data_IF_249852965270
#
_entry.id   IF_249852965270
#
_cell.length_a   1.000
_cell.length_b   1.000
_cell.length_c   1.000
_cell.angle_alpha   90.00
_cell.angle_beta   90.00
_cell.angle_gamma   90.00
#
_symmetry.space_group_name_H-M   'P 1'
#
loop_
_entity.id
_entity.type
_entity.pdbx_description
1 polymer ?
#
# COMPACT_ATOMS: atom_id res chain seq x y z
N UNK A 1 0.47 -2.75 -25.01
CA UNK A 1 2.07 -2.68 -25.05
C UNK A 1 2.33 -4.19 -24.68
N UNK A 2 3.60 -4.90 -24.95
CA UNK A 2 3.92 -6.02 -25.05
C UNK A 2 4.36 -6.52 -23.35
N UNK A 3 4.19 -7.93 -23.04
CA UNK A 3 4.51 -8.32 -22.07
C UNK A 3 6.15 -7.76 -21.89
N UNK A 4 6.78 -7.75 -20.66
CA UNK A 4 7.73 -7.61 -20.52
C UNK A 4 8.60 -6.32 -20.68
N UNK A 5 7.94 -4.95 -20.38
CA UNK A 5 8.14 -3.90 -20.89
C UNK A 5 8.97 -3.13 -19.47
N UNK A 6 9.63 -2.74 -19.58
CA UNK A 6 10.45 -1.75 -18.48
C UNK A 6 9.76 -0.70 -17.36
N UNK A 7 9.19 -1.61 -16.33
CA UNK A 7 8.25 -0.65 -15.35
C UNK A 7 8.14 0.64 -15.27
N UNK A 8 9.19 1.13 -15.03
CA UNK A 8 9.84 3.03 -15.21
C UNK A 8 9.31 3.28 -16.33
N UNK A 9 9.17 3.08 -17.69
CA UNK A 9 8.85 3.65 -18.85
C UNK A 9 7.34 3.67 -18.74
N UNK A 10 6.52 2.52 -18.56
CA UNK A 10 5.45 2.57 -18.24
C UNK A 10 4.92 3.57 -17.33
N UNK A 11 5.78 3.94 -16.35
CA UNK A 11 5.16 5.23 -15.06
C UNK A 11 5.74 6.70 -15.76
N UNK A 12 6.40 6.48 -16.43
CA UNK A 12 7.16 7.88 -17.37
C UNK A 12 5.84 8.41 -17.87
N UNK A 13 5.23 7.24 -19.57
CA UNK A 13 4.27 7.56 -20.31
C UNK A 13 3.01 8.09 -19.73
N UNK A 14 3.00 7.01 -18.38
CA UNK A 14 1.32 7.17 -17.85
C UNK A 14 1.22 8.44 -17.27
N UNK A 15 2.36 9.12 -16.51
CA UNK A 15 2.64 10.58 -16.08
C UNK A 15 2.40 11.51 -16.86
N UNK A 16 3.15 11.18 -18.19
CA UNK A 16 3.09 12.29 -19.41
C UNK A 16 1.24 12.45 -19.87
N UNK A 17 1.20 11.46 -20.33
CA UNK A 17 -0.52 11.40 -20.50
C UNK A 17 -1.42 11.82 -19.89
N UNK A 18 -1.32 12.03 -18.35
CA UNK A 18 -2.09 12.02 -17.32
C UNK A 18 -1.90 13.80 -17.16
N UNK A 19 -0.94 14.39 -17.25
CA UNK A 19 -0.73 15.94 -17.78
C UNK A 19 -1.24 16.48 -18.75
N UNK A 20 -0.98 15.57 -19.93
CA UNK A 20 -1.85 15.92 -21.27
C UNK A 20 -3.47 15.68 -21.38
N UNK A 21 -3.91 14.99 -20.21
CA UNK A 21 -5.10 15.06 -20.27
C UNK A 21 -5.65 15.45 -19.14
N UNK A 22 -4.94 16.23 -18.31
CA UNK A 22 -5.35 17.08 -17.31
C UNK A 22 -6.04 15.90 -16.08
N UNK A 23 -5.25 14.87 -15.85
CA UNK A 23 -6.01 14.27 -14.76
C UNK A 23 -5.54 14.27 -13.54
N UNK A 24 -6.13 13.83 -12.37
CA UNK A 24 -6.56 14.29 -11.21
C UNK A 24 -5.55 13.57 -10.37
N UNK A 25 -5.61 12.23 -10.66
CA UNK A 25 -5.24 11.32 -9.87
C UNK A 25 -4.22 10.18 -10.91
N UNK A 26 -3.12 9.79 -10.73
CA UNK A 26 -2.64 8.31 -11.20
C UNK A 26 -2.13 7.46 -9.87
N UNK A 27 -2.75 6.23 -10.78
CA UNK A 27 -2.79 5.01 -9.82
C UNK A 27 -1.03 4.13 -10.62
N UNK A 28 -0.12 3.71 -10.05
CA UNK A 28 1.05 2.93 -10.88
C UNK A 28 1.21 2.16 -9.72
N UNK A 29 0.32 0.68 -10.53
CA UNK A 29 0.76 -0.69 -9.97
C UNK A 29 1.95 -1.08 -10.18
N UNK A 30 2.74 -2.07 -9.29
CA UNK A 30 4.18 -2.57 -8.99
C UNK A 30 4.57 -4.11 -8.61
N UNK A 31 5.35 -4.62 -9.54
CA UNK A 31 5.81 -6.19 -8.80
C UNK A 31 5.79 -6.04 -7.28
N UNK A 32 5.14 -6.74 -6.85
CA UNK A 32 5.77 -7.18 -5.28
C UNK A 32 6.06 -8.24 -4.64
N UNK A 33 6.96 -8.90 -5.51
CA UNK A 33 7.62 -10.14 -5.35
C UNK A 33 9.39 -10.50 -4.61
N UNK A 34 8.46 -10.32 -3.24
CA UNK A 34 9.64 -10.27 -2.10
C UNK A 34 11.19 -11.81 -2.53
N UNK A 35 10.65 -12.28 -2.90
CA UNK A 35 11.86 -13.46 -2.99
C UNK A 35 12.83 -13.13 -3.88
N UNK A 36 12.70 -11.88 -4.21
CA UNK A 36 14.28 -11.26 -4.85
C UNK A 36 14.68 -10.08 -4.71
N UNK A 37 14.75 -9.47 -3.09
CA UNK A 37 14.65 -8.33 -3.18
C UNK A 37 15.54 -6.94 -3.26
N UNK A 38 16.42 -7.41 -3.86
CA UNK A 38 17.48 -6.11 -4.61
C UNK A 38 17.07 -5.78 -5.89
N UNK A 39 16.43 -6.76 -6.96
CA UNK A 39 15.89 -6.62 -8.30
C UNK A 39 14.48 -5.70 -8.11
N UNK A 40 13.87 -6.18 -7.00
CA UNK A 40 12.59 -5.83 -6.66
C UNK A 40 12.75 -3.55 -5.90
N UNK A 41 13.55 -3.64 -5.12
CA UNK A 41 14.20 -2.42 -4.72
C UNK A 41 14.59 -1.80 -5.67
N UNK A 42 15.44 -2.11 -6.59
CA UNK A 42 16.31 -1.45 -7.71
C UNK A 42 15.80 -0.84 -8.89
N UNK A 43 13.80 -1.63 -9.19
CA UNK A 43 13.06 -1.47 -9.79
C UNK A 43 11.88 -0.25 -9.35
N UNK A 44 11.54 -0.56 -8.43
CA UNK A 44 10.94 0.57 -7.49
C UNK A 44 11.58 1.95 -7.57
N UNK A 45 13.01 1.85 -7.00
CA UNK A 45 13.90 2.94 -7.34
C UNK A 45 14.04 3.65 -8.13
N UNK A 46 13.71 3.01 -9.40
CA UNK A 46 13.92 3.32 -10.93
C UNK A 46 13.04 3.94 -11.50
N UNK A 47 11.68 3.53 -10.86
CA UNK A 47 10.33 3.67 -11.18
C UNK A 47 10.31 4.94 -10.37
N UNK A 48 10.47 5.41 -9.43
CA UNK A 48 10.17 6.64 -8.62
C UNK A 48 10.98 7.48 -9.44
N UNK A 49 12.59 7.60 -9.75
CA UNK A 49 13.39 8.41 -10.34
C UNK A 49 12.97 8.82 -11.65
N UNK A 50 12.33 7.88 -12.33
CA UNK A 50 11.72 8.36 -13.41
C UNK A 50 10.63 9.30 -13.40
N UNK A 51 9.35 8.75 -12.82
CA UNK A 51 8.59 9.55 -12.40
C UNK A 51 8.86 10.74 -11.67
N UNK A 52 9.97 11.55 -10.99
CA UNK A 52 10.51 12.66 -10.62
C UNK A 52 11.37 13.94 -11.91
N UNK A 53 11.31 13.08 -13.02
CA UNK A 53 11.51 13.48 -13.88
C UNK A 53 10.18 14.41 -14.98
N UNK A 54 8.83 13.99 -14.89
CA UNK A 54 7.65 14.50 -15.15
C UNK A 54 7.03 15.22 -14.09
N UNK A 55 7.14 14.74 -12.83
CA UNK A 55 5.96 15.37 -11.95
C UNK A 55 7.43 15.45 -10.68
N UNK A 56 8.34 16.52 -10.36
CA UNK A 56 9.17 16.73 -9.11
C UNK A 56 9.36 16.41 -7.85
N UNK A 57 7.66 16.10 -7.64
CA UNK A 57 7.40 15.99 -6.09
C UNK A 57 6.73 14.22 -6.27
N UNK A 58 6.95 14.20 -7.23
CA UNK A 58 6.46 12.39 -7.31
C UNK A 58 7.07 11.46 -6.65
N UNK A 59 6.35 10.30 -6.15
CA UNK A 59 5.26 9.99 -5.50
C UNK A 59 5.19 10.85 -4.88
N UNK A 60 3.46 11.49 -4.43
CA UNK A 60 3.03 12.06 -3.73
C UNK A 60 2.51 10.87 -2.14
N UNK A 61 2.25 10.05 -2.99
CA UNK A 61 2.15 8.99 -1.93
C UNK A 61 2.66 7.35 -2.51
N UNK A 62 3.37 6.50 -1.44
CA UNK A 62 3.55 5.31 -1.34
C UNK A 62 2.81 4.37 -0.59
N UNK A 63 1.53 3.70 -1.09
CA UNK A 63 0.65 2.97 -0.36
C UNK A 63 1.48 1.42 -0.20
N UNK A 64 1.57 1.16 0.83
CA UNK A 64 1.90 -0.59 0.96
C UNK A 64 0.71 -1.34 1.40
N UNK A 65 0.34 -2.57 0.31
CA UNK A 65 -0.67 -3.10 0.71
C UNK A 65 -0.45 -4.51 1.34
N UNK A 66 -0.84 -4.76 2.72
CA UNK A 66 -0.73 -5.99 3.49
C UNK A 66 -1.91 -6.53 3.35
N UNK A 67 -1.64 -8.37 3.70
CA UNK A 67 -2.72 -8.88 4.35
C UNK A 67 -2.84 -9.12 5.53
N UNK A 68 -3.63 -7.92 6.06
CA UNK A 68 -4.04 -8.40 7.77
C UNK A 68 -4.27 -10.28 8.05
N UNK A 69 -4.66 -10.72 7.10
CA UNK A 69 -5.20 -12.52 7.69
C UNK A 69 -3.36 -13.13 8.08
N UNK A 70 -2.19 -12.65 7.55
CA UNK A 70 -1.40 -12.97 8.26
C UNK A 70 -0.40 -13.13 8.67
N UNK A 71 -1.25 -12.09 9.72
CA UNK A 71 -0.29 -11.68 11.17
C UNK A 71 1.31 -10.90 11.32
N UNK A 72 2.30 -11.93 11.49
CA UNK A 72 3.56 -12.07 11.46
C UNK A 72 4.11 -11.55 9.92
N UNK A 73 4.10 -12.69 8.95
CA UNK A 73 4.17 -12.37 8.02
C UNK A 73 3.92 -10.46 7.25
N UNK A 74 2.69 -10.24 7.40
CA UNK A 74 2.56 -8.83 6.86
C UNK A 74 3.19 -8.18 7.72
N UNK A 75 3.59 -8.23 9.03
CA UNK A 75 4.97 -7.43 9.46
C UNK A 75 6.28 -7.31 9.57
N UNK A 76 6.41 -8.56 8.93
CA UNK A 76 8.15 -8.97 8.29
C UNK A 76 8.13 -8.24 6.57
N UNK A 77 7.00 -8.64 6.22
CA UNK A 77 6.98 -7.61 4.85
C UNK A 77 7.11 -6.44 4.76
N UNK A 78 6.36 -5.58 5.96
CA UNK A 78 6.08 -4.00 6.15
C UNK A 78 7.79 -3.68 6.16
N UNK A 79 8.29 -4.64 7.76
CA UNK A 79 9.83 -4.39 7.85
C UNK A 79 10.63 -4.17 6.44
N UNK A 80 10.60 -5.37 5.40
CA UNK A 80 11.42 -5.11 4.50
C UNK A 80 10.88 -4.29 3.21
N UNK A 81 9.78 -3.55 2.78
CA UNK A 81 9.24 -2.45 2.19
C UNK A 81 9.78 -1.50 2.50
N UNK A 82 10.11 -1.15 4.15
CA UNK A 82 10.10 0.18 4.75
C UNK A 82 11.46 0.59 4.72
N UNK A 83 12.43 -1.25 4.61
CA UNK A 83 13.53 -0.64 4.43
C UNK A 83 14.36 -0.40 3.04
N UNK A 84 13.50 -0.45 2.16
CA UNK A 84 13.90 -0.40 0.91
C UNK A 84 13.34 0.79 0.11
N UNK A 85 11.95 1.04 0.49
CA UNK A 85 11.48 1.95 0.04
C UNK A 85 11.05 3.39 1.12
N UNK A 86 10.45 4.11 0.41
CA UNK A 86 9.66 5.04 1.45
C UNK A 86 8.46 5.00 1.43
N UNK A 87 7.76 4.18 2.35
CA UNK A 87 6.52 3.99 2.34
C UNK A 87 5.80 4.96 3.34
N UNK A 88 4.85 5.86 2.70
CA UNK A 88 4.30 6.82 3.94
C UNK A 88 2.65 6.76 4.02
N UNK A 89 2.20 5.47 3.61
CA UNK A 89 0.74 5.04 4.06
C UNK A 89 0.60 3.44 3.87
N UNK A 90 0.00 2.89 4.55
CA UNK A 90 -0.49 1.39 4.67
C UNK A 90 -1.76 1.09 4.60
N UNK A 91 -2.05 -0.13 3.31
CA UNK A 91 -3.42 -0.58 3.10
C UNK A 91 -3.46 -1.92 3.43
N UNK A 92 -4.30 -2.05 4.86
CA UNK A 92 -4.26 -3.67 5.04
C UNK A 92 -5.92 -4.59 4.96
N UNK A 93 -5.58 -4.92 4.06
CA UNK A 93 -6.65 -5.73 3.32
C UNK A 93 -6.92 -7.24 4.10
N UNK A 94 -7.88 -7.62 3.83
CA UNK A 94 -8.85 -9.15 4.52
C UNK A 94 -8.72 -9.07 5.99
N UNK A 95 -9.06 -8.21 6.16
CA UNK A 95 -9.66 -7.98 7.93
C UNK A 95 -10.93 -8.87 8.06
N UNK A 96 -11.98 -8.88 7.15
CA UNK A 96 -13.06 -9.37 7.31
C UNK A 96 -13.02 -11.27 7.55
N UNK A 97 -13.23 -11.12 8.53
CA UNK A 97 -13.31 -12.70 8.97
C UNK A 97 -12.21 -13.07 9.88
N UNK A 98 -11.26 -12.24 10.41
CA UNK A 98 -9.70 -12.24 11.45
C UNK A 98 -9.93 -11.85 12.24
N UNK A 99 -9.62 -12.37 13.42
CA UNK A 99 -9.49 -12.15 14.70
C UNK A 99 -8.20 -11.21 14.93
N UNK A 100 -7.29 -11.30 13.72
CA UNK A 100 -5.81 -10.68 13.60
C UNK A 100 -5.99 -9.02 13.66
N UNK A 101 -7.03 -8.72 13.77
CA UNK A 101 -6.54 -7.17 13.98
C UNK A 101 -5.85 -6.20 14.72
N UNK A 102 -5.60 -6.96 15.50
CA UNK A 102 -3.98 -6.74 15.83
C UNK A 102 -2.78 -6.43 15.24
N UNK A 103 -2.59 -7.42 14.65
CA UNK A 103 -1.10 -6.78 13.66
C UNK A 103 -1.56 -5.60 12.85
N UNK A 104 -2.49 -5.10 12.59
CA UNK A 104 -2.76 -3.27 12.20
C UNK A 104 -2.31 -2.29 13.17
N UNK A 105 -2.27 -2.19 14.39
CA UNK A 105 -1.97 -1.41 15.52
C UNK A 105 -0.68 -1.94 15.63
N UNK A 106 -0.08 -2.92 15.42
CA UNK A 106 1.56 -3.05 16.15
C UNK A 106 2.63 -2.93 14.70
N UNK A 107 2.03 -2.92 13.42
CA UNK A 107 2.71 -2.21 12.13
C UNK A 107 2.59 -0.90 12.17
N UNK A 108 1.65 -0.15 12.57
CA UNK A 108 1.26 1.14 12.60
C UNK A 108 2.32 1.94 13.49
N UNK A 109 2.17 1.01 14.67
CA UNK A 109 3.09 1.78 15.89
C UNK A 109 4.46 1.68 15.89
N UNK A 110 5.10 -0.15 15.19
CA UNK A 110 6.29 0.40 15.29
C UNK A 110 6.60 0.71 14.01
N UNK A 111 6.44 0.83 13.01
CA UNK A 111 7.08 2.01 11.76
C UNK A 111 7.10 3.33 11.86
N UNK A 112 5.71 3.48 12.41
CA UNK A 112 5.25 4.85 12.84
C UNK A 112 4.75 5.75 11.39
N UNK A 113 4.51 4.33 10.69
CA UNK A 113 3.58 5.01 9.29
C UNK A 113 1.77 4.71 9.19
N UNK A 114 0.77 5.84 9.11
CA UNK A 114 -0.34 5.94 9.07
C UNK A 114 -0.99 4.83 8.32
N UNK A 115 -2.37 4.13 9.01
CA UNK A 115 -2.82 2.96 7.96
C UNK A 115 -4.33 4.12 7.41
N UNK A 116 -4.17 3.92 6.44
CA UNK A 116 -4.91 4.77 5.51
C UNK A 116 -5.83 4.35 5.05
N UNK A 117 -5.99 2.76 4.74
CA UNK A 117 -7.39 2.21 4.31
C UNK A 117 -7.27 0.53 4.85
N UNK A 118 -8.33 0.24 4.95
CA UNK A 118 -9.06 -1.34 5.23
C UNK A 118 -9.72 -1.76 4.50
N UNK A 119 -9.12 -3.07 3.87
CA UNK A 119 -10.15 -4.10 2.96
C UNK A 119 -11.11 -4.77 3.99
N UNK A 120 -12.11 -4.90 3.94
CA UNK A 120 -13.41 -5.59 5.06
C UNK A 120 -14.40 -6.70 3.97
N UNK A 121 -14.08 -6.75 2.80
CA UNK A 121 -14.00 -8.05 1.70
C UNK A 121 -13.28 -7.56 0.57
N UNK A 122 -14.18 -8.46 -0.45
CA UNK A 122 -13.92 -8.38 -1.68
C UNK A 122 -14.72 -7.66 -2.88
N UNK A 123 -15.50 -6.74 -2.66
CA UNK A 123 -16.22 -5.56 -3.53
C UNK A 123 -15.49 -4.65 -3.57
N UNK A 124 -15.76 -3.79 -4.51
CA UNK A 124 -15.31 -2.61 -4.68
C UNK A 124 -15.48 -1.18 -3.32
N UNK A 125 -16.90 -1.55 -2.86
CA UNK A 125 -17.30 -0.79 -1.94
C UNK A 125 -16.47 -1.38 -0.25
N UNK A 126 -15.45 -2.32 -0.41
CA UNK A 126 -15.46 -3.05 0.82
C UNK A 126 -14.09 -1.94 1.43
N UNK A 127 -13.14 -1.40 0.72
CA UNK A 127 -12.14 -0.99 0.67
C UNK A 127 -12.76 0.47 1.53
N UNK A 128 -12.55 0.56 2.85
CA UNK A 128 -12.68 1.87 3.65
C UNK A 128 -11.48 2.59 4.01
N UNK A 129 -11.49 4.02 4.37
CA UNK A 129 -10.73 4.83 4.93
C UNK A 129 -10.72 4.19 6.29
N UNK A 130 -9.40 4.35 6.84
CA UNK A 130 -9.27 3.99 8.27
C UNK A 130 -9.67 4.84 9.48
N UNK A 131 -10.38 4.24 9.84
CA UNK A 131 -11.23 5.61 11.09
C UNK A 131 -10.17 4.58 12.32
N UNK A 132 -9.26 5.23 12.70
CA UNK A 132 -9.20 4.51 14.68
C UNK A 132 -10.01 4.33 15.72
N UNK A 133 -10.78 5.22 15.47
CA UNK A 133 -11.90 5.12 17.05
C UNK A 133 -12.99 4.18 16.28
N UNK A 134 -13.71 3.81 15.41
CA UNK A 134 -14.34 2.64 14.56
C UNK A 134 -13.64 1.54 14.37
N UNK A 135 -12.34 1.59 14.27
CA UNK A 135 -11.93 0.02 14.64
C UNK A 135 -11.52 -0.33 15.44
N UNK A 136 -10.57 0.48 16.30
CA UNK A 136 -10.92 0.42 17.80
C UNK A 136 -12.11 -0.34 18.52
N UNK A 137 -13.16 0.01 18.35
CA UNK A 137 -14.56 0.12 18.96
C UNK A 137 -14.72 -1.30 18.08
N UNK A 138 -15.16 -1.53 17.36
CA UNK A 138 -15.17 -2.80 16.55
C UNK A 138 -14.22 -3.87 16.75
N UNK A 139 -13.44 -3.79 17.64
CA UNK A 139 -12.24 -4.72 18.26
C UNK A 139 -12.22 -5.06 19.29
N UNK A 140 -13.03 -3.79 20.17
CA UNK A 140 -13.01 -3.89 21.55
C UNK A 140 -14.52 -3.74 22.53
N UNK A 141 -14.88 -3.43 21.30
CA UNK A 141 -16.83 -2.79 21.58
C UNK A 141 -17.82 -4.05 22.15
N UNK A 142 -18.56 -3.88 23.41
CA UNK A 142 -18.59 -4.94 24.28
C UNK A 142 -20.26 -5.49 23.73
N UNK A 143 -19.73 -7.14 23.75
CA UNK A 143 -20.66 -8.24 23.08
C UNK A 143 -22.04 -8.06 24.15
N UNK A 144 -22.41 -6.86 25.06
CA UNK A 144 -23.49 -6.53 26.43
C UNK A 144 -24.54 -6.18 25.45
N UNK A 145 -25.06 -6.72 23.95
CA UNK A 145 -26.57 -6.71 23.53
C UNK A 145 -26.48 -7.99 22.99
N UNK A 146 -26.01 -9.11 22.89
CA UNK A 146 -26.61 -10.56 22.59
C UNK A 146 -27.30 -11.54 23.70
#
# INVERSE_FOLDING_TARGET
QKMGSDPASVAFDTLNSAQATGADVVIIDTAGRLHNKINLMNELTKIKNVMKKVVPDAPHEVLLVLDGSTGQNAFEQAKQFTAATEVNALAITKLDGTAKGGVVISISDHFRIPVKYIGLGEGMEDLQVFNRKAFVDSLFGDDEKR
#
